data_IF_109857034538
#
_entry.id   IF_109857034538
#
_cell.length_a   1.000
_cell.length_b   1.000
_cell.length_c   1.000
_cell.angle_alpha   90.00
_cell.angle_beta   90.00
_cell.angle_gamma   90.00
#
_symmetry.space_group_name_H-M   'P 1'
#
loop_
_entity.id
_entity.type
_entity.pdbx_description
1 polymer ?
#
# COMPACT_ATOMS: atom_id res chain seq x y z
N UNK A 1 37.87 12.54 5.99
CA UNK A 1 36.03 13.35 5.90
C UNK A 1 35.55 12.43 4.76
N UNK A 2 34.91 11.19 5.10
CA UNK A 2 34.09 11.03 3.65
C UNK A 2 33.02 11.29 3.71
N UNK A 3 32.89 12.46 3.16
CA UNK A 3 31.38 13.23 2.04
C UNK A 3 30.10 12.16 2.02
N UNK A 4 29.28 12.12 2.44
CA UNK A 4 28.33 11.49 2.72
C UNK A 4 27.35 11.90 1.47
N UNK A 5 27.98 11.55 0.19
CA UNK A 5 26.98 12.28 -1.11
C UNK A 5 26.57 11.11 -1.46
N UNK A 6 25.13 11.29 -1.38
CA UNK A 6 24.38 10.06 -1.46
C UNK A 6 22.86 10.05 -0.57
N UNK A 7 21.68 10.31 -1.34
CA UNK A 7 20.63 10.54 -0.88
C UNK A 7 20.38 9.00 -0.62
N UNK A 8 20.74 8.19 0.27
CA UNK A 8 20.00 6.87 0.93
C UNK A 8 19.31 7.05 1.70
N UNK A 9 18.32 5.82 1.93
CA UNK A 9 17.13 5.59 2.93
C UNK A 9 18.21 5.75 4.26
N UNK A 10 17.31 6.28 5.33
CA UNK A 10 18.30 6.50 6.77
C UNK A 10 18.10 4.66 7.45
N UNK A 11 19.31 4.16 8.37
CA UNK A 11 19.39 3.30 8.49
C UNK A 11 18.54 3.18 9.91
N UNK A 12 17.67 1.94 10.05
CA UNK A 12 17.49 1.59 11.14
C UNK A 12 17.40 2.32 12.41
N UNK A 13 18.33 2.40 12.63
CA UNK A 13 18.98 3.31 14.31
C UNK A 13 18.58 4.67 13.87
N UNK A 14 18.76 5.55 13.04
CA UNK A 14 18.53 6.93 12.17
C UNK A 14 16.69 6.64 12.13
N UNK A 15 16.08 5.77 12.09
CA UNK A 15 14.69 6.26 11.74
C UNK A 15 14.32 6.04 13.40
N UNK A 16 14.95 5.01 13.71
CA UNK A 16 14.21 5.02 15.24
C UNK A 16 14.63 6.20 15.93
N UNK A 17 15.62 7.01 16.00
CA UNK A 17 16.16 8.18 16.72
C UNK A 17 15.04 9.40 16.02
N UNK A 18 14.63 9.23 14.80
CA UNK A 18 14.01 10.57 13.68
C UNK A 18 12.25 10.21 14.62
N UNK A 19 12.08 8.90 15.18
CA UNK A 19 10.67 8.52 14.88
C UNK A 19 10.75 9.30 16.70
N UNK A 20 11.17 8.29 17.40
CA UNK A 20 11.25 9.08 19.08
C UNK A 20 11.49 10.52 19.13
N UNK A 21 12.16 10.98 18.51
CA UNK A 21 12.10 12.99 18.34
C UNK A 21 10.86 13.43 17.94
N UNK A 22 10.29 12.83 16.93
CA UNK A 22 9.14 13.62 16.00
C UNK A 22 7.66 12.62 16.73
N UNK A 23 7.84 11.98 17.71
CA UNK A 23 6.65 10.85 18.31
C UNK A 23 5.37 12.33 19.09
N UNK A 24 5.85 13.43 19.68
CA UNK A 24 5.13 14.55 20.54
C UNK A 24 5.10 16.00 19.85
N UNK A 25 5.38 15.61 18.35
CA UNK A 25 5.72 16.93 17.36
C UNK A 25 4.46 16.85 16.33
N UNK A 26 4.33 17.78 15.88
CA UNK A 26 3.29 18.02 14.49
C UNK A 26 4.51 17.43 13.59
N UNK A 27 3.87 16.01 12.62
CA UNK A 27 4.52 15.64 11.48
C UNK A 27 3.79 16.03 10.98
N UNK A 28 4.31 16.39 9.63
CA UNK A 28 3.94 16.44 8.19
C UNK A 28 3.79 14.80 7.58
N UNK A 29 2.26 14.38 7.67
CA UNK A 29 2.90 13.08 7.37
C UNK A 29 2.52 12.61 5.71
N UNK A 30 2.98 12.23 5.55
CA UNK A 30 3.04 11.76 3.57
C UNK A 30 2.06 10.27 3.02
N UNK A 31 1.82 9.54 4.38
CA UNK A 31 1.45 8.53 4.12
C UNK A 31 0.85 8.17 5.66
N UNK A 32 -0.81 7.90 5.76
CA UNK A 32 -1.09 6.94 6.91
C UNK A 32 -2.00 6.02 6.31
N UNK A 33 -2.12 4.71 7.12
CA UNK A 33 -2.50 3.57 6.64
C UNK A 33 -4.09 3.76 6.94
N UNK A 34 -4.51 4.46 7.62
CA UNK A 34 -5.66 4.61 8.49
C UNK A 34 -6.45 6.41 8.36
N UNK A 35 -7.67 6.54 8.24
CA UNK A 35 -8.51 7.90 8.58
C UNK A 35 -9.03 7.67 9.43
N UNK A 36 -9.83 8.63 10.24
CA UNK A 36 -10.19 8.44 11.58
C UNK A 36 -11.51 7.63 11.67
N UNK A 37 -12.12 7.25 10.40
CA UNK A 37 -13.13 5.89 10.56
C UNK A 37 -12.57 4.31 10.68
N UNK A 38 -10.92 4.28 10.17
CA UNK A 38 -10.42 3.01 10.34
C UNK A 38 -9.25 3.26 8.67
N UNK A 39 -9.08 1.99 8.26
CA UNK A 39 -8.35 1.98 7.14
C UNK A 39 -9.00 2.67 6.20
N UNK A 40 -7.73 3.27 5.35
CA UNK A 40 -8.01 4.22 4.36
C UNK A 40 -8.70 3.25 3.11
N UNK A 41 -9.14 3.68 1.83
CA UNK A 41 -10.06 2.83 1.03
C UNK A 41 -9.04 2.06 0.35
N UNK A 42 -7.55 2.48 -0.10
CA UNK A 42 -6.68 1.50 -0.51
C UNK A 42 -6.40 0.32 0.31
N UNK A 43 -5.80 0.54 1.83
CA UNK A 43 -5.66 -1.02 2.31
C UNK A 43 -7.02 -1.50 2.52
N UNK A 44 -8.18 -1.11 2.68
CA UNK A 44 -9.52 -1.99 2.40
C UNK A 44 -9.64 -2.53 0.93
N UNK A 45 -9.10 -1.84 0.20
CA UNK A 45 -9.14 -2.86 -1.35
C UNK A 45 -7.87 -4.14 -1.50
N UNK A 46 -6.96 -3.32 -0.79
CA UNK A 46 -5.75 -4.43 -0.79
C UNK A 46 -6.50 -5.46 -0.09
N UNK A 47 -6.48 -5.35 0.67
CA UNK A 47 -7.16 -6.60 1.80
C UNK A 47 -8.40 -7.48 1.46
N UNK A 48 -8.69 -6.79 0.58
CA UNK A 48 -10.14 -7.69 -0.18
C UNK A 48 -9.25 -8.78 -0.99
N UNK A 49 -7.97 -7.67 -1.83
CA UNK A 49 -7.43 -8.45 -2.95
C UNK A 49 -6.64 -9.88 -2.14
N UNK A 50 -6.33 -9.65 -0.75
CA UNK A 50 -5.03 -10.93 -0.19
C UNK A 50 -6.48 -12.44 0.08
N UNK A 51 -7.19 -11.62 0.42
CA UNK A 51 -8.84 -12.49 1.00
C UNK A 51 -8.98 -13.18 -0.63
N UNK A 52 -9.50 -12.56 -1.62
CA UNK A 52 -9.49 -13.57 -2.69
C UNK A 52 -7.85 -13.93 -3.58
N UNK A 53 -7.07 -13.59 -3.23
CA UNK A 53 -5.50 -14.43 -3.53
C UNK A 53 -5.71 -15.84 -2.66
N UNK A 54 -6.17 -15.21 -1.00
CA UNK A 54 -5.88 -17.02 -0.75
C UNK A 54 -7.12 -17.93 -0.80
N UNK A 55 -8.22 -17.11 -1.16
CA UNK A 55 -9.43 -17.94 -1.79
C UNK A 55 -9.23 -18.75 -2.74
N UNK A 56 -8.58 -17.88 -3.89
CA UNK A 56 -7.96 -18.94 -5.37
C UNK A 56 -6.98 -19.74 -5.03
N UNK A 57 -5.81 -19.37 -4.29
CA UNK A 57 -4.90 -20.49 -3.70
C UNK A 57 -5.34 -21.97 -3.25
N UNK A 58 -6.42 -21.68 -2.51
CA UNK A 58 -6.98 -23.12 -1.49
C UNK A 58 -7.99 -23.47 -2.41
N UNK A 59 -8.85 -22.63 -3.15
CA UNK A 59 -9.97 -23.55 -3.90
C UNK A 59 -9.82 -24.01 -5.23
N UNK A 60 -9.41 -25.49 -6.01
CA UNK A 60 -9.86 -25.96 -6.77
C UNK A 60 -12.07 -26.13 -6.52
N UNK A 61 -11.77 -25.95 -5.12
CA UNK A 61 -12.87 -26.96 -4.30
C UNK A 61 -13.84 -26.23 -3.15
N UNK A 62 -13.87 -25.00 -2.39
CA UNK A 62 -14.68 -24.60 -1.52
C UNK A 62 -15.64 -23.56 -2.21
N UNK A 63 -16.92 -24.35 -1.84
CA UNK A 63 -17.86 -23.38 -1.84
C UNK A 63 -17.99 -22.15 -0.73
N UNK A 64 -18.46 -20.88 -1.03
CA UNK A 64 -18.37 -20.15 0.00
C UNK A 64 -17.07 -18.71 0.09
N UNK A 65 -17.03 -18.51 -1.35
CA UNK A 65 -16.35 -17.61 -1.60
C UNK A 65 -17.05 -16.11 -0.87
N UNK A 66 -17.99 -15.72 -0.35
CA UNK A 66 -18.82 -14.83 -0.10
C UNK A 66 -18.70 -14.61 1.36
N UNK A 67 -18.21 -15.95 2.18
CA UNK A 67 -18.34 -15.96 3.59
C UNK A 67 -16.50 -15.63 4.18
N UNK A 68 -15.91 -15.92 3.13
CA UNK A 68 -14.33 -16.12 2.84
C UNK A 68 -13.90 -14.48 3.19
N UNK A 69 -14.27 -13.68 2.21
CA UNK A 69 -14.25 -12.80 1.88
C UNK A 69 -14.98 -11.38 2.79
N UNK A 70 -15.69 -12.02 3.48
CA UNK A 70 -16.41 -11.05 4.96
C UNK A 70 -14.87 -10.70 5.59
N UNK A 71 -14.30 -11.91 5.99
CA UNK A 71 -12.87 -11.83 6.81
C UNK A 71 -11.83 -10.43 6.54
N UNK A 72 -12.03 -10.39 4.92
CA UNK A 72 -11.21 -9.33 4.38
C UNK A 72 -12.01 -8.13 4.17
N UNK A 73 -12.72 -7.89 4.94
CA UNK A 73 -13.70 -6.65 4.71
C UNK A 73 -14.45 -6.47 3.51
N UNK A 74 -14.99 -7.48 3.23
CA UNK A 74 -16.09 -7.19 2.14
C UNK A 74 -17.02 -6.52 2.60
N UNK A 75 -18.12 -6.28 3.61
CA UNK A 75 -18.55 -5.70 4.06
C UNK A 75 -18.34 -4.45 4.43
N UNK A 76 -16.96 -3.77 4.57
CA UNK A 76 -15.97 -2.55 4.68
C UNK A 76 -16.40 -1.33 4.01
N UNK A 77 -17.00 -1.94 2.52
CA UNK A 77 -17.09 -0.93 1.61
C UNK A 77 -18.62 0.11 1.79
N UNK A 78 -18.94 1.07 1.40
CA UNK A 78 -19.70 1.79 1.30
C UNK A 78 -21.13 1.31 0.41
N UNK A 79 -20.27 0.83 -0.99
CA UNK A 79 -21.06 0.27 -2.13
C UNK A 79 -20.23 -1.45 -1.44
N UNK A 80 -20.80 -2.39 -1.56
CA UNK A 80 -20.38 -3.95 -1.23
C UNK A 80 -20.49 -4.04 -2.36
N UNK A 81 -19.55 -4.86 -2.74
CA UNK A 81 -19.34 -5.21 -4.12
C UNK A 81 -20.57 -6.91 -4.84
N UNK A 82 -20.72 -6.35 -5.52
CA UNK A 82 -21.80 -7.70 -6.06
C UNK A 82 -21.26 -8.33 -6.70
N UNK A 83 -22.09 -10.32 -6.61
CA UNK A 83 -21.39 -11.48 -6.93
C UNK A 83 -20.75 -10.98 -8.51
N UNK A 84 -21.25 -10.58 -9.52
CA UNK A 84 -20.66 -10.09 -10.60
C UNK A 84 -19.31 -9.47 -10.32
N UNK A 85 -19.04 -8.52 -9.57
CA UNK A 85 -17.80 -8.08 -9.45
C UNK A 85 -17.02 -8.57 -8.43
N UNK A 86 -17.34 -9.79 -7.78
CA UNK A 86 -16.88 -10.57 -7.15
C UNK A 86 -16.08 -11.77 -8.27
N UNK A 87 -16.73 -12.10 -9.44
CA UNK A 87 -16.10 -12.89 -10.17
C UNK A 87 -15.06 -12.32 -10.87
N UNK A 88 -15.53 -11.07 -11.02
CA UNK A 88 -14.49 -10.01 -11.58
C UNK A 88 -13.09 -9.86 -11.23
N UNK A 89 -13.35 -9.93 -9.92
CA UNK A 89 -12.00 -10.03 -8.99
C UNK A 89 -11.05 -11.38 -9.44
N UNK A 90 -11.83 -12.83 -9.20
CA UNK A 90 -11.54 -13.55 -9.70
C UNK A 90 -10.83 -13.51 -11.02
N UNK A 91 -11.66 -13.62 -12.20
CA UNK A 91 -11.30 -13.68 -13.34
C UNK A 91 -9.75 -12.78 -13.66
N UNK A 92 -9.32 -11.84 -12.56
CA UNK A 92 -8.54 -10.55 -12.58
C UNK A 92 -7.45 -11.10 -11.41
N UNK A 93 -7.68 -12.73 -11.26
CA UNK A 93 -6.59 -12.84 -9.95
C UNK A 93 -4.90 -12.29 -10.81
N UNK A 94 -4.37 -12.61 -11.42
CA UNK A 94 -3.16 -12.57 -12.17
C UNK A 94 -3.21 -10.98 -11.70
N UNK A 95 -3.76 -10.06 -11.90
CA UNK A 95 -3.49 -8.57 -11.83
C UNK A 95 -3.62 -8.25 -10.15
N UNK A 96 -4.60 -8.87 -9.31
CA UNK A 96 -4.39 -9.08 -7.72
C UNK A 96 -3.30 -9.48 -7.61
N UNK A 97 -2.33 -10.76 -8.05
CA UNK A 97 -0.96 -11.08 -7.53
C UNK A 97 -0.27 -9.81 -7.99
N UNK A 98 -0.25 -9.46 -8.89
CA UNK A 98 0.53 -7.85 -9.07
C UNK A 98 0.71 -6.95 -8.27
N UNK A 99 -0.63 -6.72 -7.27
CA UNK A 99 -0.95 -5.45 -6.48
C UNK A 99 -0.31 -6.05 -4.78
N UNK A 100 -0.38 -7.57 -4.79
CA UNK A 100 -0.01 -7.98 -3.59
C UNK A 100 1.29 -8.22 -3.50
N UNK A 101 2.10 -8.55 -4.81
CA UNK A 101 3.67 -8.25 -5.19
C UNK A 101 3.59 -6.37 -4.89
N UNK A 102 3.02 -5.73 -4.99
CA UNK A 102 3.06 -4.14 -5.00
C UNK A 102 3.45 -3.91 -3.50
N UNK A 103 2.25 -4.33 -2.75
CA UNK A 103 2.35 -4.86 -1.09
C UNK A 103 3.38 -4.83 -0.64
N UNK A 104 3.79 -5.82 -1.01
CA UNK A 104 4.62 -6.76 0.00
C UNK A 104 6.37 -5.85 -0.52
N UNK A 105 6.33 -5.53 -1.65
CA UNK A 105 7.45 -4.56 -2.09
C UNK A 105 6.93 -2.90 -1.15
N UNK A 106 6.25 -2.71 -0.72
CA UNK A 106 5.81 -1.50 0.13
C UNK A 106 6.70 -2.10 1.42
N UNK A 107 5.62 -3.36 2.37
CA UNK A 107 6.02 -3.45 3.61
C UNK A 107 7.47 -4.01 3.97
N UNK A 108 8.20 -4.47 2.79
CA UNK A 108 9.40 -4.61 2.51
C UNK A 108 10.49 -3.09 3.06
N UNK A 109 10.14 -1.92 2.59
CA UNK A 109 10.77 -1.02 2.65
C UNK A 109 10.70 -0.73 4.30
N UNK A 110 9.44 -0.86 4.40
CA UNK A 110 8.59 0.27 5.56
C UNK A 110 9.19 -0.81 6.99
N UNK A 111 9.59 -2.24 6.90
CA UNK A 111 10.19 -2.96 7.76
C UNK A 111 11.72 -2.37 8.32
N UNK A 112 11.73 -1.33 9.57
CA UNK A 112 12.84 -1.04 9.42
C UNK A 112 14.01 -2.09 10.25
N UNK A 113 13.14 -3.04 11.34
CA UNK A 113 14.31 -4.10 11.64
C UNK A 113 14.50 -4.77 10.78
N UNK A 114 14.37 -5.93 9.53
CA UNK A 114 14.71 -6.53 9.37
C UNK A 114 14.71 -6.34 7.54
N UNK A 115 14.72 -5.17 7.22
CA UNK A 115 14.49 -4.70 5.70
C UNK A 115 15.53 -5.06 4.98
N UNK A 116 14.98 -6.01 3.91
CA UNK A 116 16.13 -6.49 2.71
C UNK A 116 17.16 -5.19 1.84
N UNK A 117 18.09 -5.68 1.93
CA UNK A 117 19.08 -4.57 1.46
C UNK A 117 18.83 -4.25 0.29
N UNK A 118 18.10 -4.70 -0.93
CA UNK A 118 17.73 -4.44 -2.49
C UNK A 118 16.02 -3.95 -2.01
N UNK A 119 15.62 -3.64 -1.32
CA UNK A 119 14.33 -3.30 -0.95
C UNK A 119 13.93 -2.00 -1.63
N UNK A 120 14.84 -1.00 -1.54
CA UNK A 120 14.88 0.36 -2.33
C UNK A 120 14.58 -0.03 -4.06
N UNK A 121 15.83 -1.11 -4.52
CA UNK A 121 15.43 -1.63 -6.07
C UNK A 121 14.49 -2.02 -6.63
N UNK A 122 13.79 -2.90 -5.62
CA UNK A 122 12.32 -3.70 -5.79
C UNK A 122 11.41 -3.45 -5.85
N UNK A 123 11.48 -1.90 -5.25
CA UNK A 123 9.70 -0.97 -4.63
C UNK A 123 9.11 -1.28 -6.07
N UNK A 124 7.96 -1.81 -6.35
CA UNK A 124 7.09 -1.32 -7.11
C UNK A 124 5.88 -0.62 -6.99
N UNK A 125 5.82 0.11 -8.17
CA UNK A 125 4.59 1.47 -7.70
C UNK A 125 3.37 0.78 -7.70
N UNK A 126 2.37 1.26 -6.59
CA UNK A 126 1.03 0.89 -6.50
C UNK A 126 -0.11 1.38 -7.49
N UNK A 127 0.26 2.41 -7.59
CA UNK A 127 -0.23 3.18 -8.78
C UNK A 127 -0.13 3.07 -10.19
N UNK A 128 1.32 2.52 -10.38
CA UNK A 128 1.41 2.33 -11.99
C UNK A 128 0.26 0.62 -11.67
N UNK A 129 0.38 -0.09 -11.17
CA UNK A 129 -0.45 -1.63 -10.99
C UNK A 129 -1.80 -1.18 -11.03
N UNK A 130 -2.35 -0.79 -10.31
CA UNK A 130 -3.71 -0.39 -10.64
C UNK A 130 -4.20 0.32 -11.60
N UNK A 131 -2.87 1.13 -12.39
CA UNK A 131 -3.78 1.49 -14.47
C UNK A 131 -3.19 0.25 -15.32
N UNK A 132 -2.59 -1.07 -14.55
CA UNK A 132 -2.18 -1.71 -15.53
C UNK A 132 -3.79 -2.78 -15.13
N UNK A 133 -3.37 -2.75 -13.72
CA UNK A 133 -5.44 -3.56 -13.54
C UNK A 133 -6.08 -2.74 -14.58
N UNK A 134 -6.83 -1.26 -14.43
CA UNK A 134 -7.72 -1.04 -15.50
C UNK A 134 -7.56 -1.27 -16.88
N UNK A 135 -6.70 -1.30 -16.98
CA UNK A 135 -6.26 -1.71 -18.75
C UNK A 135 -6.39 -3.15 -19.39
N UNK A 136 -6.23 -3.95 -17.73
CA UNK A 136 -6.50 -5.22 -18.05
C UNK A 136 -8.68 -5.47 -17.76
N UNK A 137 -8.94 -5.24 -16.77
CA UNK A 137 -10.39 -5.29 -16.58
C UNK A 137 -10.65 -4.28 -18.00
N UNK A 138 -10.27 -3.24 -18.51
CA UNK A 138 -11.13 -2.60 -20.30
C UNK A 138 -11.15 -3.84 -21.81
N UNK A 139 -9.65 -4.95 -21.37
CA UNK A 139 -9.36 -6.05 -22.39
C UNK A 139 -10.89 -7.51 -22.25
N UNK A 140 -11.67 -7.60 -20.78
CA UNK A 140 -12.15 -8.37 -20.16
C UNK A 140 -13.72 -8.23 -19.85
N UNK A 141 -14.34 -8.47 -21.15
CA UNK A 141 -16.02 -8.42 -20.73
C UNK A 141 -16.24 -8.42 -19.51
N UNK A 142 -16.37 -9.91 -18.94
CA UNK A 142 -16.46 -10.46 -18.01
C UNK A 142 -16.04 -9.95 -16.77
N UNK A 143 -15.02 -8.88 -16.88
CA UNK A 143 -14.88 -8.26 -15.30
C UNK A 143 -15.40 -7.37 -15.87
N UNK A 144 -16.30 -6.73 -16.53
CA UNK A 144 -17.11 -5.16 -16.07
C UNK A 144 -18.10 -4.91 -15.06
N UNK A 145 -18.39 -5.80 -14.36
CA UNK A 145 -19.07 -5.83 -12.89
C UNK A 145 -17.85 -5.17 -12.30
N UNK A 146 -16.73 -5.34 -11.87
CA UNK A 146 -15.59 -4.93 -11.31
C UNK A 146 -15.59 -3.64 -11.29
N UNK A 147 -15.43 -3.60 -12.95
CA UNK A 147 -14.87 -1.88 -13.03
C UNK A 147 -16.25 -1.12 -12.59
N UNK A 148 -17.57 -1.28 -12.66
CA UNK A 148 -18.57 -0.69 -12.48
C UNK A 148 -18.54 -0.54 -10.47
N UNK A 149 -18.48 -1.43 -10.29
CA UNK A 149 -18.08 -1.39 -8.50
C UNK A 149 -16.65 -0.39 -8.14
N UNK A 150 -16.02 -0.61 -9.08
CA UNK A 150 -14.61 0.13 -8.40
C UNK A 150 -14.94 1.51 -8.68
N UNK A 151 -15.87 1.74 -9.55
CA UNK A 151 -16.07 3.08 -10.26
C UNK A 151 -17.24 3.90 -8.87
N UNK A 152 -17.80 3.17 -8.11
CA UNK A 152 -18.36 3.19 -7.26
C UNK A 152 -18.32 3.93 -5.78
N UNK A 153 -16.93 2.58 -5.40
CA UNK A 153 -16.54 2.94 -4.69
C UNK A 153 -14.87 3.90 -4.57
N UNK A 154 -14.96 4.80 -5.45
CA UNK A 154 -13.79 5.94 -5.44
C UNK A 154 -12.86 5.32 -6.32
N UNK A 155 -12.98 5.17 -7.35
CA UNK A 155 -11.66 4.96 -8.13
C UNK A 155 -10.37 5.54 -8.57
N UNK A 156 -10.71 7.11 -8.67
CA UNK A 156 -9.75 8.16 -8.65
C UNK A 156 -9.47 8.82 -7.07
N UNK A 157 -10.02 8.28 -5.89
CA UNK A 157 -9.59 7.99 -4.57
C UNK A 157 -8.41 7.45 -4.66
N UNK A 158 -8.73 5.95 -5.06
CA UNK A 158 -8.31 5.15 -4.88
C UNK A 158 -6.90 5.09 -5.50
N UNK A 159 -6.55 5.47 -6.80
CA UNK A 159 -5.19 5.79 -7.37
C UNK A 159 -4.56 7.21 -6.56
N UNK A 160 -5.39 8.23 -6.18
CA UNK A 160 -4.86 9.17 -5.48
C UNK A 160 -3.95 9.14 -4.48
N UNK A 161 -4.75 7.93 -3.63
CA UNK A 161 -4.05 7.00 -2.51
C UNK A 161 -2.69 6.19 -2.64
N UNK A 162 -2.78 5.40 -3.81
CA UNK A 162 -1.77 4.92 -4.37
C UNK A 162 -0.78 5.74 -4.87
N UNK A 163 -1.37 7.16 -4.88
CA UNK A 163 0.17 8.41 -5.96
C UNK A 163 0.63 8.80 -4.65
N UNK A 164 0.14 8.86 -3.45
CA UNK A 164 0.28 9.25 -1.97
C UNK A 164 1.46 7.99 -1.66
N UNK A 165 0.89 7.28 -1.37
CA UNK A 165 1.87 6.06 -0.83
C UNK A 165 3.01 6.08 -1.80
N UNK A 166 2.52 5.63 -3.15
CA UNK A 166 3.99 5.60 -3.96
C UNK A 166 5.02 7.25 -3.86
N UNK A 167 4.54 8.16 -3.85
CA UNK A 167 5.25 9.47 -2.86
C UNK A 167 6.24 9.34 -2.10
N UNK A 168 5.23 8.94 -0.84
CA UNK A 168 5.87 8.27 0.54
C UNK A 168 6.83 7.64 0.64
N UNK A 169 6.88 6.46 -0.39
CA UNK A 169 7.71 5.48 -0.87
C UNK A 169 9.21 6.33 -1.27
N UNK A 170 8.87 6.51 -1.98
CA UNK A 170 10.44 7.36 -2.58
C UNK A 170 10.94 8.22 -2.32
N UNK A 171 9.94 9.17 -0.70
CA UNK A 171 10.61 10.31 0.16
C UNK A 171 11.41 9.35 0.87
N UNK A 172 10.83 8.18 1.59
CA UNK A 172 11.58 7.15 2.01
C UNK A 172 12.95 6.70 2.05
N UNK A 173 12.90 6.59 0.49
CA UNK A 173 13.93 5.86 -0.12
C UNK A 173 15.12 6.51 -0.73
N UNK A 174 15.03 7.77 -0.65
CA UNK A 174 15.78 9.20 -0.56
C UNK A 174 16.38 9.45 0.67
N UNK A 175 15.17 8.95 1.62
CA UNK A 175 16.42 9.31 2.89
C UNK A 175 16.02 11.23 3.40
N UNK A 176 14.65 10.98 2.84
CA UNK A 176 13.91 12.48 2.97
C UNK A 176 12.66 12.29 3.85
N UNK A 177 12.59 10.58 4.93
CA UNK A 177 11.33 10.48 5.22
C UNK A 177 11.71 9.26 6.27
N UNK A 178 10.76 9.16 7.28
CA UNK A 178 11.05 8.11 8.10
C UNK A 178 9.66 7.51 8.58
N UNK A 179 9.52 6.46 8.73
CA UNK A 179 8.65 5.90 9.26
C UNK A 179 8.27 5.83 10.73
N UNK A 180 6.91 6.38 11.05
CA UNK A 180 6.65 6.57 12.46
C UNK A 180 6.41 5.07 12.73
N UNK A 181 6.05 5.25 14.25
CA UNK A 181 5.68 3.97 15.26
C UNK A 181 4.47 3.46 14.92
N UNK A 182 3.60 4.21 14.84
CA UNK A 182 2.02 3.74 14.61
C UNK A 182 1.87 3.51 13.37
N UNK A 183 2.42 3.16 12.50
CA UNK A 183 2.28 3.17 11.36
C UNK A 183 2.52 4.07 10.37
N UNK A 184 2.69 4.51 8.76
CA UNK A 184 2.82 5.70 7.86
C UNK A 184 4.49 5.98 7.68
N UNK A 185 4.04 7.14 7.08
CA UNK A 185 5.27 7.99 6.72
C UNK A 185 5.00 9.50 7.01
N UNK A 186 6.06 9.77 7.44
CA UNK A 186 6.15 11.45 7.71
C UNK A 186 8.05 12.10 7.15
N UNK A 187 7.24 13.12 6.87
CA UNK A 187 8.65 14.15 6.04
C UNK A 187 9.75 14.12 7.01
N UNK A 188 11.13 13.97 6.98
CA UNK A 188 12.27 14.25 7.74
C UNK A 188 11.96 15.66 7.65
N UNK A 189 12.27 16.90 9.13
CA UNK A 189 12.58 17.58 9.50
C UNK A 189 13.82 18.29 8.56
N UNK A 190 13.88 19.50 8.02
CA UNK A 190 15.20 20.16 7.63
C UNK A 190 15.92 19.94 8.47
N UNK A 191 15.99 20.63 9.99
CA UNK A 191 17.05 20.36 11.02
C UNK A 191 17.63 19.15 11.32
N UNK A 192 17.33 18.02 11.01
CA UNK A 192 17.48 16.48 11.34
C UNK A 192 18.90 16.30 10.43
N UNK A 193 20.01 16.98 10.08
CA UNK A 193 21.20 16.59 9.56
C UNK A 193 22.05 17.20 10.62
N UNK A 194 21.79 18.18 11.34
CA UNK A 194 22.17 19.21 12.42
C UNK A 194 21.82 18.61 13.60
N UNK A 195 20.68 17.62 13.94
CA UNK A 195 20.25 17.21 14.85
C UNK A 195 21.57 15.73 14.97
N UNK A 196 21.18 15.31 14.11
CA UNK A 196 21.72 13.30 14.31
C UNK A 196 23.80 13.76 13.89
N UNK A 197 24.03 14.64 13.82
CA UNK A 197 25.43 14.80 14.35
C UNK A 197 25.67 15.34 15.74
N UNK A 198 25.00 15.84 16.34
CA UNK A 198 25.19 16.62 17.95
C UNK A 198 25.04 15.49 18.54
#
# INVERSE_FOLDING_TARGET
>A
MPYITGLSMLSPAQMRAASARYEMAPCQWLWNDYTHKGPNLLNRFITLCCGMDEYLKESLFQPEMNEVLRHYGRTDFDHVPSQEAIVGLAIMWRSITNILEAESSFCALMDDENRPLDAALKFLSMRATLELLRRAIHKEPRALGLWYWLGRIGWDDLLALADQRDHAARELIAGRAFCGAEGGIAVLPSNWSSDAAA
#
